data_IF_363078437800
#
_entry.id   IF_363078437800
#
_cell.length_a   1.000
_cell.length_b   1.000
_cell.length_c   1.000
_cell.angle_alpha   90.00
_cell.angle_beta   90.00
_cell.angle_gamma   90.00
#
_symmetry.space_group_name_H-M   'P 1'
#
loop_
_entity.id
_entity.type
_entity.pdbx_description
1 polymer ?
#
# COMPACT_ATOMS: atom_id res chain seq x y z
N UNK A 1 -9.81 59.74 6.17
CA UNK A 1 -8.02 59.58 5.16
C UNK A 1 -7.95 58.07 6.04
N UNK A 2 -8.26 57.25 4.96
CA UNK A 2 -7.78 55.39 5.26
C UNK A 2 -7.06 55.18 4.23
N UNK A 3 -5.51 55.18 4.46
CA UNK A 3 -4.49 54.72 3.92
C UNK A 3 -4.67 53.27 4.13
N UNK A 4 -4.82 52.68 2.29
CA UNK A 4 -4.81 51.31 2.38
C UNK A 4 -3.00 50.74 2.01
N UNK A 5 -2.06 50.37 2.31
CA UNK A 5 -0.72 50.14 2.55
C UNK A 5 -1.08 48.80 1.71
N UNK A 6 -0.62 48.84 0.12
CA UNK A 6 -0.58 47.38 -1.06
C UNK A 6 0.92 46.83 -0.53
N UNK A 7 0.48 46.22 0.17
CA UNK A 7 2.10 45.18 -0.13
C UNK A 7 2.14 44.53 -1.76
N UNK A 8 3.20 45.28 -2.12
CA UNK A 8 4.24 44.66 -3.32
C UNK A 8 4.46 43.49 -2.79
N UNK A 9 4.09 41.92 -3.47
CA UNK A 9 4.59 40.45 -3.61
C UNK A 9 5.82 40.81 -4.48
N UNK A 10 7.20 40.95 -4.44
CA UNK A 10 8.29 40.55 -4.84
C UNK A 10 8.50 39.12 -5.57
N UNK A 11 7.95 39.16 -6.79
CA UNK A 11 7.55 37.70 -7.35
C UNK A 11 8.81 37.76 -8.28
N UNK A 12 10.26 36.78 -8.00
CA UNK A 12 11.12 36.74 -8.76
C UNK A 12 10.53 35.79 -9.73
N UNK A 13 10.76 36.56 -10.97
CA UNK A 13 10.60 35.86 -12.82
C UNK A 13 11.76 34.82 -13.23
N UNK A 14 11.16 33.64 -13.57
CA UNK A 14 11.86 32.53 -14.16
C UNK A 14 12.84 33.77 -15.20
N UNK A 15 14.31 33.33 -15.12
CA UNK A 15 15.24 33.87 -16.50
C UNK A 15 15.08 33.66 -17.78
N UNK A 16 13.89 32.76 -18.29
CA UNK A 16 13.33 33.03 -19.89
C UNK A 16 12.38 34.55 -19.75
N UNK A 17 11.65 35.03 -19.17
CA UNK A 17 10.85 35.86 -18.79
C UNK A 17 11.86 37.19 -18.97
N UNK A 18 13.34 37.29 -18.32
CA UNK A 18 13.58 38.68 -18.35
C UNK A 18 14.61 38.97 -19.71
N UNK A 19 14.69 38.22 -20.99
CA UNK A 19 15.11 38.16 -22.08
C UNK A 19 14.09 38.66 -22.84
N UNK A 20 13.10 38.20 -22.59
CA UNK A 20 11.34 38.84 -23.79
C UNK A 20 11.28 39.97 -23.43
N UNK A 21 11.65 40.66 -22.03
CA UNK A 21 11.18 42.19 -21.82
C UNK A 21 12.52 42.93 -22.33
N UNK A 22 13.53 42.73 -22.57
CA UNK A 22 14.37 43.26 -22.84
C UNK A 22 14.54 43.62 -24.46
N UNK A 23 13.96 42.55 -25.25
CA UNK A 23 13.29 42.48 -26.77
C UNK A 23 12.36 42.96 -26.98
N UNK A 24 11.32 43.59 -26.33
CA UNK A 24 9.77 44.35 -26.56
C UNK A 24 9.72 45.70 -25.89
N UNK A 25 10.12 46.59 -26.89
CA UNK A 25 9.41 47.92 -26.64
C UNK A 25 8.32 47.83 -25.84
N UNK A 26 8.24 49.45 -25.19
CA UNK A 26 6.68 49.43 -24.38
C UNK A 26 5.87 48.94 -24.13
N UNK A 27 5.08 49.01 -25.46
CA UNK A 27 3.60 48.94 -25.50
C UNK A 27 3.84 47.49 -25.55
N UNK A 28 4.43 46.53 -26.44
CA UNK A 28 4.38 45.30 -26.39
C UNK A 28 4.38 44.60 -25.19
N UNK A 29 5.33 44.65 -24.08
CA UNK A 29 5.57 44.11 -22.73
C UNK A 29 4.61 44.96 -21.80
N UNK A 30 3.33 45.30 -22.05
CA UNK A 30 2.34 45.71 -21.06
C UNK A 30 1.05 44.93 -21.79
N UNK A 31 0.68 44.51 -22.97
CA UNK A 31 -0.24 43.84 -23.44
C UNK A 31 0.63 42.43 -23.13
N UNK A 32 1.95 41.67 -23.47
CA UNK A 32 2.07 40.72 -23.03
C UNK A 32 1.68 39.97 -21.58
N UNK A 33 1.96 41.55 -20.35
CA UNK A 33 1.85 41.45 -19.09
C UNK A 33 0.28 41.23 -18.65
N UNK A 34 -0.20 42.21 -19.64
CA UNK A 34 -2.10 42.03 -19.08
C UNK A 34 -2.40 40.14 -20.01
N UNK A 35 -1.78 39.74 -20.51
CA UNK A 35 -2.12 38.61 -21.34
C UNK A 35 -1.71 37.15 -20.55
N UNK A 36 -0.64 37.66 -19.44
CA UNK A 36 -0.25 37.13 -18.80
C UNK A 36 -1.09 36.78 -17.13
N UNK A 37 -1.29 37.85 -16.62
CA UNK A 37 -1.80 38.07 -15.56
C UNK A 37 -3.82 37.73 -15.97
N UNK A 38 -3.94 37.88 -17.01
CA UNK A 38 -5.46 37.46 -17.56
C UNK A 38 -5.19 36.02 -17.29
N UNK A 39 -4.35 35.01 -18.13
CA UNK A 39 -4.28 33.69 -18.22
C UNK A 39 -3.74 32.96 -16.69
N UNK A 40 -3.37 34.15 -15.82
CA UNK A 40 -3.00 33.55 -14.52
C UNK A 40 -4.08 33.81 -13.73
N UNK A 41 -5.56 34.96 -13.87
CA UNK A 41 -6.07 35.13 -12.67
C UNK A 41 -7.55 33.91 -13.59
N UNK A 42 -7.35 33.33 -14.73
CA UNK A 42 -8.25 32.55 -15.67
C UNK A 42 -7.88 31.07 -14.63
N UNK A 43 -7.11 31.16 -15.05
CA UNK A 43 -6.30 29.56 -14.23
C UNK A 43 -6.32 29.20 -12.77
N UNK A 44 -6.03 30.46 -11.74
CA UNK A 44 -6.47 30.46 -10.34
C UNK A 44 -7.76 30.29 -10.40
N UNK A 45 -8.72 31.11 -10.83
CA UNK A 45 -10.10 30.86 -10.51
C UNK A 45 -10.71 29.67 -11.30
N UNK A 46 -9.98 28.47 -12.26
CA UNK A 46 -10.49 27.01 -12.95
C UNK A 46 -10.20 26.58 -11.57
N UNK A 47 -8.95 26.72 -10.91
CA UNK A 47 -8.20 26.17 -9.94
C UNK A 47 -9.51 25.69 -8.71
N UNK A 48 -9.90 27.15 -8.10
CA UNK A 48 -11.10 27.35 -7.08
C UNK A 48 -11.84 26.38 -7.47
N UNK A 49 -12.61 26.80 -8.86
CA UNK A 49 -14.18 26.12 -8.63
C UNK A 49 -13.58 24.38 -9.17
N UNK A 50 -12.61 23.68 -9.35
CA UNK A 50 -11.89 22.76 -9.29
C UNK A 50 -12.10 22.08 -8.40
N UNK A 51 -11.60 22.80 -6.84
CA UNK A 51 -11.46 22.51 -5.95
C UNK A 51 -12.66 22.68 -5.11
N UNK A 52 -13.71 23.71 -5.24
CA UNK A 52 -14.86 23.62 -4.77
C UNK A 52 -16.27 22.33 -5.25
N UNK A 53 -15.87 22.36 -6.44
CA UNK A 53 -16.35 20.66 -7.08
C UNK A 53 -16.01 20.04 -6.08
N UNK A 54 -14.40 19.38 -5.66
CA UNK A 54 -14.34 18.41 -5.35
C UNK A 54 -14.66 18.03 -4.18
N UNK A 55 -14.54 19.54 -3.27
CA UNK A 55 -15.00 19.76 -1.73
C UNK A 55 -17.19 19.27 -1.89
N UNK A 56 -17.61 19.52 -2.99
CA UNK A 56 -19.06 19.54 -2.62
C UNK A 56 -18.97 17.66 -3.21
N UNK A 57 -18.36 17.16 -4.16
CA UNK A 57 -18.49 15.79 -3.98
C UNK A 57 -17.72 14.51 -2.65
N UNK A 58 -17.25 15.62 -1.89
CA UNK A 58 -16.52 14.76 -1.13
C UNK A 58 -17.50 14.99 0.11
N UNK A 59 -18.14 15.82 -0.01
CA UNK A 59 -19.69 16.02 1.06
C UNK A 59 -20.48 15.25 1.18
N UNK A 60 -20.95 14.97 -0.48
CA UNK A 60 -22.13 14.24 -0.93
C UNK A 60 -21.84 12.41 -0.73
N UNK A 61 -20.73 12.15 -1.51
CA UNK A 61 -19.98 11.01 -0.80
C UNK A 61 -20.08 10.86 0.64
N UNK A 62 -19.99 11.55 1.60
CA UNK A 62 -19.58 11.53 2.92
C UNK A 62 -20.93 11.27 3.48
N UNK A 63 -22.15 11.64 3.07
CA UNK A 63 -23.49 11.71 3.25
C UNK A 63 -24.13 10.56 2.81
N UNK A 64 -23.85 9.72 2.39
CA UNK A 64 -24.13 8.61 1.48
C UNK A 64 -23.56 7.81 2.38
N UNK A 65 -22.22 7.71 2.61
CA UNK A 65 -21.35 6.55 3.55
C UNK A 65 -22.07 6.47 4.77
N UNK A 66 -22.66 7.59 5.55
CA UNK A 66 -22.84 7.82 6.94
C UNK A 66 -24.75 7.69 6.55
N UNK A 67 -25.37 7.22 5.59
CA UNK A 67 -26.75 6.62 5.54
C UNK A 67 -26.67 5.19 5.24
N UNK A 68 -25.48 4.55 5.02
CA UNK A 68 -25.77 3.21 5.14
C UNK A 68 -25.08 2.27 6.52
N UNK A 69 -26.21 1.59 6.94
CA UNK A 69 -26.41 0.84 8.09
C UNK A 69 -25.14 0.18 8.16
N UNK A 70 -25.11 -0.87 7.27
CA UNK A 70 -24.25 -2.39 7.44
C UNK A 70 -22.83 -1.65 7.40
N UNK A 71 -22.24 -0.34 6.65
CA UNK A 71 -20.91 0.11 6.81
C UNK A 71 -20.28 0.26 8.11
N UNK A 72 -19.39 -0.77 8.37
CA UNK A 72 -18.43 -1.00 9.41
C UNK A 72 -16.88 -0.24 9.11
N UNK A 73 -16.70 0.31 8.19
CA UNK A 73 -15.68 0.30 7.72
C UNK A 73 -15.06 1.62 8.73
N UNK A 74 -13.68 1.72 9.16
CA UNK A 74 -12.65 2.50 10.22
C UNK A 74 -12.80 4.02 9.57
N UNK A 75 -13.33 4.05 7.99
CA UNK A 75 -13.54 5.50 7.43
C UNK A 75 -14.51 5.81 8.09
N UNK A 76 -15.82 5.38 8.16
CA UNK A 76 -17.02 5.09 8.25
C UNK A 76 -16.86 6.07 9.80
N UNK A 77 -15.93 5.45 10.94
CA UNK A 77 -15.99 5.55 12.03
C UNK A 77 -15.32 6.49 12.50
N UNK A 78 -13.81 6.89 11.98
CA UNK A 78 -13.29 7.85 12.08
C UNK A 78 -13.71 9.51 11.41
N UNK A 79 -14.01 9.16 10.00
CA UNK A 79 -14.60 10.79 9.16
C UNK A 79 -15.71 11.20 9.91
N UNK A 80 -15.55 11.99 11.22
CA UNK A 80 -16.58 12.60 11.43
C UNK A 80 -17.26 13.70 11.14
N UNK A 81 -17.95 14.37 10.96
CA UNK A 81 -18.20 16.07 10.65
C UNK A 81 -17.09 17.00 11.07
N UNK A 82 -16.49 17.29 12.36
CA UNK A 82 -15.58 18.03 12.71
C UNK A 82 -13.67 17.60 12.25
N UNK A 83 -13.31 16.36 11.73
CA UNK A 83 -12.82 15.71 11.34
C UNK A 83 -12.93 15.86 9.31
N UNK A 84 -14.18 15.77 8.77
CA UNK A 84 -14.12 16.18 7.58
C UNK A 84 -13.93 17.52 6.99
N UNK A 85 -14.07 18.77 7.67
CA UNK A 85 -14.38 19.89 8.05
C UNK A 85 -12.56 20.37 8.58
N UNK A 86 -11.69 19.45 9.00
CA UNK A 86 -10.64 19.79 9.13
C UNK A 86 -9.81 19.42 8.22
N UNK A 87 -10.00 18.95 7.37
CA UNK A 87 -9.18 18.09 5.91
C UNK A 87 -9.66 18.58 4.93
N UNK A 88 -10.84 19.03 4.25
CA UNK A 88 -11.59 18.90 2.90
C UNK A 88 -10.80 19.95 1.99
N UNK A 89 -9.86 20.83 2.45
CA UNK A 89 -10.06 21.54 1.99
C UNK A 89 -8.26 21.59 1.95
N UNK A 90 -7.77 20.39 2.40
CA UNK A 90 -6.39 20.41 2.99
C UNK A 90 -5.15 19.18 1.21
N UNK A 91 -4.36 19.73 0.67
CA UNK A 91 -3.60 19.13 -0.37
C UNK A 91 -2.29 18.77 0.24
N UNK A 92 -1.66 17.61 -0.21
CA UNK A 92 0.00 17.28 -0.08
C UNK A 92 0.38 18.18 -1.38
N UNK A 93 1.68 18.45 -1.32
CA UNK A 93 2.66 19.07 -1.97
C UNK A 93 2.65 18.30 -3.57
N UNK A 94 2.25 16.87 -3.66
CA UNK A 94 1.84 16.72 -4.82
C UNK A 94 0.67 16.09 -5.64
N UNK A 95 -0.22 17.01 -4.39
CA UNK A 95 -1.77 17.36 -4.72
C UNK A 95 -2.55 16.71 -3.97
N UNK A 96 -2.74 15.52 -3.31
CA UNK A 96 -3.51 14.43 -2.67
C UNK A 96 -4.53 15.78 -2.08
N UNK A 97 -5.34 15.13 -2.49
CA UNK A 97 -6.89 15.86 -1.73
C UNK A 97 -7.38 14.70 -0.47
N UNK A 98 -8.25 15.24 0.34
CA UNK A 98 -9.21 14.38 1.01
C UNK A 98 -9.85 13.16 0.40
N UNK A 99 -10.80 13.85 -1.27
CA UNK A 99 -11.02 12.62 -1.90
C UNK A 99 -10.18 11.36 -2.11
N UNK A 100 -9.18 11.89 -2.56
CA UNK A 100 -8.28 11.04 -3.16
C UNK A 100 -7.83 9.54 -2.20
N UNK A 101 -7.87 10.06 -0.63
CA UNK A 101 -7.61 9.63 0.39
C UNK A 101 -8.58 8.32 0.84
N UNK A 102 -9.94 8.56 0.48
CA UNK A 102 -11.03 8.12 0.90
C UNK A 102 -12.06 7.30 -0.02
N UNK A 103 -11.41 7.81 -1.46
CA UNK A 103 -12.43 6.77 -2.70
C UNK A 103 -12.62 5.68 -2.65
N UNK A 104 -11.56 5.03 -2.46
CA UNK A 104 -11.53 3.35 -2.33
C UNK A 104 -12.58 3.10 -1.35
N UNK A 105 -12.61 3.55 -0.17
CA UNK A 105 -13.82 3.36 0.59
C UNK A 105 -15.44 3.85 0.82
N UNK A 106 -15.29 4.88 -0.08
CA UNK A 106 -16.59 5.09 -0.52
C UNK A 106 -17.43 4.54 -2.08
N UNK A 107 -16.47 3.69 -2.53
CA UNK A 107 -17.29 2.43 -3.60
C UNK A 107 -16.88 1.34 -2.44
N UNK A 108 -16.58 1.23 -1.88
CA UNK A 108 -16.18 -0.62 -0.96
C UNK A 108 -16.59 0.02 0.48
N UNK A 109 -17.67 -0.15 0.75
CA UNK A 109 -18.13 -0.26 2.19
C UNK A 109 -17.91 -1.76 3.05
N UNK A 110 -18.12 -2.19 2.62
CA UNK A 110 -17.28 -3.89 2.97
C UNK A 110 -15.64 -4.10 3.24
N UNK A 111 -14.98 -2.89 2.79
CA UNK A 111 -13.85 -2.82 3.40
C UNK A 111 -13.51 -2.16 4.66
N UNK A 112 -12.44 -3.21 5.59
CA UNK A 112 -12.08 -3.18 6.67
C UNK A 112 -12.13 -1.36 7.37
N UNK A 113 -11.08 -0.72 6.29
CA UNK A 113 -10.47 0.25 6.77
C UNK A 113 -11.00 1.74 5.53
N UNK A 114 -11.06 1.30 4.74
CA UNK A 114 -11.51 2.45 3.57
C UNK A 114 -10.80 3.49 3.09
N UNK A 115 -9.64 3.78 3.35
CA UNK A 115 -8.75 4.62 3.24
C UNK A 115 -7.41 3.88 2.40
N UNK A 116 -6.95 4.50 1.70
CA UNK A 116 -5.40 4.82 1.21
C UNK A 116 -4.73 6.20 0.74
N UNK A 117 -3.76 6.38 1.25
CA UNK A 117 -2.77 7.16 1.57
C UNK A 117 -2.19 7.52 0.19
N UNK A 118 -2.06 8.56 -0.70
CA UNK A 118 -1.94 8.96 -1.79
C UNK A 118 -0.43 9.29 -2.42
N UNK A 119 0.48 9.57 -1.52
CA UNK A 119 1.61 9.95 -0.79
C UNK A 119 2.22 9.59 0.21
N UNK A 120 3.52 9.73 0.80
CA UNK A 120 4.10 9.75 1.83
C UNK A 120 3.56 10.64 2.79
N UNK A 121 3.08 12.11 2.36
CA UNK A 121 3.08 13.22 2.91
C UNK A 121 1.47 13.43 3.24
N UNK A 122 0.69 12.12 2.93
CA UNK A 122 -0.35 12.07 3.29
C UNK A 122 -1.04 11.68 4.88
N UNK A 123 -0.19 10.67 5.60
CA UNK A 123 -0.11 10.45 6.62
C UNK A 123 0.13 11.44 7.79
N UNK A 124 1.04 12.41 7.25
CA UNK A 124 0.72 13.55 8.48
C UNK A 124 0.29 15.04 8.05
N UNK A 125 -0.42 14.98 6.68
CA UNK A 125 -1.45 16.00 6.24
C UNK A 125 -2.58 15.99 6.41
N UNK A 126 -2.76 14.58 6.30
CA UNK A 126 -4.62 14.19 7.06
C UNK A 126 -4.08 13.27 8.44
N UNK A 127 -3.62 13.41 8.92
CA UNK A 127 -2.96 12.65 10.81
C UNK A 127 -4.40 12.55 11.04
N UNK A 128 -5.27 13.76 11.29
CA UNK A 128 -6.51 14.09 11.73
C UNK A 128 -7.74 12.83 11.28
N UNK A 129 -7.32 11.76 10.86
CA UNK A 129 -7.88 10.61 10.17
C UNK A 129 -6.79 9.80 10.45
N UNK A 130 -5.87 9.81 9.83
CA UNK A 130 -5.14 8.20 10.10
C UNK A 130 -4.58 7.99 11.38
N UNK A 131 -4.37 9.13 12.09
CA UNK A 131 -4.08 8.45 13.64
C UNK A 131 -5.17 7.54 13.75
N UNK A 132 -6.57 8.51 13.92
CA UNK A 132 -7.44 7.11 14.52
C UNK A 132 -7.56 6.17 13.87
N UNK A 133 -7.50 6.10 12.70
CA UNK A 133 -7.44 4.44 11.66
C UNK A 133 -6.37 3.61 12.54
N UNK A 134 -5.16 4.65 12.58
CA UNK A 134 -3.96 3.41 12.76
C UNK A 134 -3.98 3.04 14.66
N UNK A 135 -4.46 3.92 15.12
CA UNK A 135 -4.94 3.06 16.59
C UNK A 135 -6.25 2.54 16.98
N UNK A 136 -6.89 2.41 15.68
CA UNK A 136 -7.82 1.57 15.84
C UNK A 136 -7.44 0.04 15.61
N UNK A 137 -6.45 0.50 14.45
CA UNK A 137 -6.73 -1.34 13.48
C UNK A 137 -5.24 -1.35 13.86
N UNK A 138 -4.56 -1.03 14.47
CA UNK A 138 -3.17 -1.39 14.90
C UNK A 138 -2.97 -1.79 16.50
N UNK A 139 -3.46 -0.73 16.96
CA UNK A 139 -2.99 -0.06 18.81
C UNK A 139 -2.09 0.49 18.44
N UNK A 140 -1.70 1.76 17.76
CA UNK A 140 -0.76 2.52 17.64
C UNK A 140 -1.24 3.65 17.79
N UNK A 141 -0.94 4.71 19.25
CA UNK A 141 -1.48 5.58 19.45
C UNK A 141 -0.53 6.76 18.84
N UNK A 142 -1.23 7.72 18.77
CA UNK A 142 -0.53 9.33 17.76
C UNK A 142 0.60 9.48 18.49
N UNK A 143 1.10 8.93 19.58
CA UNK A 143 2.61 9.27 20.44
C UNK A 143 3.63 8.61 20.43
N UNK A 144 2.92 7.03 19.46
CA UNK A 144 4.32 5.83 19.53
C UNK A 144 5.03 5.70 18.07
N UNK A 145 6.14 5.01 18.18
CA UNK A 145 6.95 5.44 17.17
C UNK A 145 6.97 3.81 17.03
N UNK A 146 7.68 3.81 15.44
CA UNK A 146 7.65 2.32 15.15
C UNK A 146 9.04 1.78 15.39
N UNK A 147 9.22 0.63 16.43
CA UNK A 147 10.57 0.01 16.43
C UNK A 147 11.79 0.41 15.20
N UNK A 148 12.85 0.07 15.72
CA UNK A 148 13.97 0.08 14.48
C UNK A 148 13.63 -0.89 13.87
N UNK A 149 14.62 -1.14 12.19
CA UNK A 149 13.96 -2.53 11.23
C UNK A 149 15.07 -3.73 11.94
N UNK A 150 13.83 -4.93 12.20
CA UNK A 150 15.00 -6.09 12.81
C UNK A 150 14.07 -7.09 12.57
N UNK A 151 14.99 -7.88 11.58
CA UNK A 151 14.60 -8.75 10.61
C UNK A 151 14.63 -10.34 12.25
N UNK A 152 15.41 -10.09 13.08
CA UNK A 152 15.45 -11.33 13.92
C UNK A 152 16.79 -12.04 12.83
N UNK A 153 17.80 -11.95 12.20
CA UNK A 153 18.27 -12.36 11.32
C UNK A 153 19.19 -13.36 12.10
N UNK A 154 19.84 -13.36 13.89
CA UNK A 154 20.25 -14.08 14.21
C UNK A 154 19.07 -14.71 15.15
N UNK A 155 18.09 -14.89 14.98
CA UNK A 155 17.20 -15.52 15.62
C UNK A 155 16.19 -16.40 14.30
N UNK A 156 16.95 -16.78 13.56
CA UNK A 156 15.56 -17.49 12.40
C UNK A 156 15.46 -18.91 12.97
N UNK A 157 16.54 -19.37 13.52
CA UNK A 157 16.97 -20.65 14.27
C UNK A 157 15.27 -21.31 15.22
N UNK A 158 14.96 -19.69 15.97
CA UNK A 158 13.82 -19.52 16.65
C UNK A 158 12.48 -20.36 16.23
N UNK A 159 12.53 -20.45 14.86
CA UNK A 159 11.22 -20.50 13.74
C UNK A 159 11.29 -22.12 13.32
N UNK A 160 11.76 -23.16 14.11
CA UNK A 160 11.60 -24.37 13.84
C UNK A 160 10.64 -24.67 12.61
N UNK A 161 10.06 -25.46 11.56
CA UNK A 161 9.13 -25.94 11.22
C UNK A 161 8.18 -26.18 11.67
N UNK A 162 6.74 -25.27 11.79
CA UNK A 162 5.41 -25.12 12.59
C UNK A 162 4.40 -26.53 12.34
N UNK A 163 4.92 -27.54 11.77
CA UNK A 163 3.98 -28.69 11.51
C UNK A 163 5.42 -29.53 10.52
N UNK A 164 6.06 -30.32 11.46
CA UNK A 164 7.03 -31.18 10.98
C UNK A 164 6.32 -32.39 10.47
N UNK A 165 5.29 -32.71 10.40
CA UNK A 165 4.37 -33.68 10.09
C UNK A 165 3.68 -33.56 8.67
N UNK A 166 3.83 -32.45 8.04
CA UNK A 166 3.12 -31.95 6.93
C UNK A 166 1.22 -32.26 6.99
N UNK A 167 0.94 -32.16 8.21
CA UNK A 167 -0.81 -32.70 8.54
C UNK A 167 -1.71 -31.46 7.99
N UNK A 168 -1.28 -30.09 8.33
CA UNK A 168 -2.03 -29.17 8.80
C UNK A 168 -1.98 -28.09 7.55
N UNK A 169 0.08 -27.43 7.64
CA UNK A 169 0.72 -26.76 7.19
C UNK A 169 0.69 -26.79 5.55
N UNK A 170 0.46 -26.49 4.75
CA UNK A 170 0.66 -26.49 3.18
C UNK A 170 1.68 -25.95 2.55
N UNK A 171 1.95 -24.40 2.38
CA UNK A 171 2.89 -23.22 2.98
C UNK A 171 2.85 -22.47 3.44
N UNK A 172 4.28 -21.81 3.06
CA UNK A 172 4.34 -20.51 4.08
C UNK A 172 4.52 -19.72 3.13
N UNK A 173 4.07 -18.31 3.20
CA UNK A 173 4.53 -17.29 2.04
C UNK A 173 4.46 -15.96 3.43
N UNK A 174 5.86 -15.11 2.95
CA UNK A 174 6.15 -14.08 3.72
C UNK A 174 6.41 -13.03 2.30
N UNK A 175 5.94 -11.90 2.34
CA UNK A 175 5.45 -10.82 1.81
C UNK A 175 6.13 -9.73 2.30
N UNK A 176 6.95 -9.04 2.06
CA UNK A 176 7.60 -7.81 2.38
C UNK A 176 7.22 -6.75 1.10
N UNK A 177 6.16 -5.50 1.52
CA UNK A 177 6.29 -4.07 0.91
C UNK A 177 7.15 -2.60 0.80
N UNK A 178 7.69 -2.35 -0.46
CA UNK A 178 7.97 -1.30 0.08
C UNK A 178 7.35 -0.44 -1.17
N UNK A 179 7.65 1.26 -0.92
CA UNK A 179 7.66 2.19 -1.68
C UNK A 179 8.79 2.93 -2.10
N UNK A 180 8.70 3.44 -3.47
CA UNK A 180 9.84 3.88 -3.90
C UNK A 180 9.90 5.69 -3.35
N UNK A 181 10.93 5.60 -2.79
CA UNK A 181 10.77 7.05 -2.49
C UNK A 181 10.94 8.17 -3.03
N UNK A 182 10.34 9.18 -3.32
CA UNK A 182 10.15 10.58 -4.17
C UNK A 182 8.92 10.59 -5.35
N UNK A 183 8.41 8.98 -5.29
CA UNK A 183 7.17 8.98 -6.04
C UNK A 183 5.73 9.28 -5.10
N UNK A 184 4.66 9.45 -5.54
CA UNK A 184 3.62 9.36 -5.31
C UNK A 184 2.93 7.76 -4.97
N UNK A 185 1.69 7.30 -4.00
CA UNK A 185 1.23 5.97 -4.21
C UNK A 185 0.12 6.00 -5.11
N UNK A 186 -0.53 4.80 -5.43
CA UNK A 186 -1.47 4.65 -6.44
C UNK A 186 -2.67 5.59 -6.64
N UNK A 187 -3.04 5.93 -5.63
CA UNK A 187 -4.27 7.20 -5.53
C UNK A 187 -3.63 8.23 -6.80
N UNK A 188 -2.36 8.52 -6.52
CA UNK A 188 -2.02 9.66 -7.61
C UNK A 188 -1.32 9.32 -8.82
N UNK A 189 -0.69 7.77 -8.54
CA UNK A 189 -0.01 7.51 -9.77
C UNK A 189 -0.20 7.81 -11.38
N UNK A 190 0.52 8.09 -12.02
CA UNK A 190 -0.22 8.27 -13.74
C UNK A 190 0.85 7.54 -14.33
N UNK A 191 0.29 6.99 -15.16
CA UNK A 191 0.53 6.06 -16.60
C UNK A 191 2.19 6.03 -16.45
N UNK A 192 2.82 7.05 -16.48
CA UNK A 192 4.20 7.83 -16.86
C UNK A 192 4.91 7.15 -15.80
N UNK A 193 4.40 7.60 -14.49
CA UNK A 193 5.10 7.14 -13.07
C UNK A 193 4.67 5.67 -13.18
N UNK A 194 3.65 4.64 -13.35
CA UNK A 194 4.37 3.22 -13.32
C UNK A 194 5.37 2.60 -14.57
N UNK A 195 5.32 3.38 -15.91
CA UNK A 195 5.99 2.52 -15.76
C UNK A 195 7.45 3.15 -15.82
N UNK A 196 7.64 4.08 -15.27
CA UNK A 196 9.15 4.92 -15.01
C UNK A 196 9.72 3.89 -13.66
N UNK A 197 8.36 3.78 -12.93
CA UNK A 197 8.79 2.70 -11.44
C UNK A 197 9.49 1.63 -12.24
N UNK A 198 8.01 1.04 -12.79
CA UNK A 198 8.46 -0.61 -13.48
C UNK A 198 10.14 -0.77 -13.93
N UNK A 199 10.21 0.26 -15.14
CA UNK A 199 11.94 0.08 -15.23
C UNK A 199 13.07 0.27 -14.43
N UNK A 200 12.81 1.52 -13.45
CA UNK A 200 13.47 1.57 -12.81
C UNK A 200 13.72 -0.06 -11.29
N UNK A 201 12.67 -0.58 -11.24
CA UNK A 201 12.48 -1.61 -10.36
C UNK A 201 13.07 -2.68 -11.35
N UNK A 202 12.77 -2.80 -12.68
CA UNK A 202 13.24 -4.27 -13.16
C UNK A 202 14.50 -4.06 -13.56
N UNK A 203 15.48 -2.87 -13.85
CA UNK A 203 16.36 -2.63 -13.77
C UNK A 203 17.16 -3.18 -12.54
N UNK A 204 16.59 -2.61 -11.42
CA UNK A 204 17.47 -3.36 -9.94
C UNK A 204 17.35 -5.14 -9.81
N UNK A 205 16.14 -5.37 -10.31
CA UNK A 205 16.27 -6.91 -10.37
C UNK A 205 17.27 -7.60 -11.13
N UNK A 206 16.95 -7.18 -12.29
CA UNK A 206 17.91 -8.20 -13.04
C UNK A 206 19.67 -8.03 -12.75
N UNK A 207 19.65 -7.31 -12.08
CA UNK A 207 21.19 -6.83 -10.94
C UNK A 207 21.51 -7.93 -9.95
N UNK A 208 20.18 -8.75 -9.61
CA UNK A 208 20.38 -9.43 -8.84
C UNK A 208 21.70 -11.01 -8.58
N UNK A 209 22.47 -11.18 -8.15
CA UNK A 209 23.82 -11.68 -8.34
C UNK A 209 23.76 -13.02 -8.05
N UNK A 210 22.69 -13.16 -6.59
CA UNK A 210 22.63 -14.41 -5.70
C UNK A 210 21.75 -15.43 -6.12
N UNK A 211 22.49 -16.27 -6.50
CA UNK A 211 22.18 -17.61 -7.61
C UNK A 211 20.75 -18.15 -7.00
N UNK A 212 20.41 -18.14 -5.98
CA UNK A 212 18.55 -18.37 -5.31
C UNK A 212 18.24 -17.49 -5.77
N UNK A 213 18.42 -16.28 -5.88
CA UNK A 213 17.33 -15.53 -5.49
C UNK A 213 16.99 -14.84 -7.46
N UNK A 214 18.26 -15.33 -8.37
CA UNK A 214 18.72 -14.88 -9.85
C UNK A 214 16.94 -15.68 -10.58
N UNK A 215 16.57 -14.65 -11.02
CA UNK A 215 15.21 -15.01 -12.08
C UNK A 215 15.22 -14.15 -13.86
N UNK A 216 14.02 -13.95 -14.14
CA UNK A 216 13.42 -13.85 -14.80
C UNK A 216 12.23 -12.52 -14.81
N UNK A 217 12.46 -11.54 -14.98
CA UNK A 217 11.51 -10.53 -15.49
C UNK A 217 10.34 -10.50 -16.21
N UNK A 218 9.08 -10.66 -15.93
CA UNK A 218 7.75 -10.70 -17.49
C UNK A 218 6.82 -9.58 -16.62
N UNK A 219 6.90 -8.69 -17.80
CA UNK A 219 5.72 -7.36 -17.90
C UNK A 219 4.66 -8.27 -18.25
N UNK A 220 3.71 -7.28 -17.56
CA UNK A 220 2.03 -8.05 -17.48
C UNK A 220 1.66 -7.96 -18.77
N UNK A 221 2.09 -6.86 -19.41
CA UNK A 221 2.18 -6.68 -20.78
C UNK A 221 2.63 -7.49 -21.59
N UNK A 222 2.52 -8.18 -22.01
CA UNK A 222 2.60 -9.73 -23.25
C UNK A 222 3.44 -10.67 -22.42
N UNK A 223 2.89 -10.58 -21.42
CA UNK A 223 3.03 -11.93 -20.60
C UNK A 223 2.62 -13.28 -21.39
N UNK A 224 3.72 -14.51 -21.50
CA UNK A 224 3.22 -15.08 -22.40
C UNK A 224 2.02 -16.24 -21.65
N UNK A 225 1.20 -17.05 -22.20
CA UNK A 225 0.38 -17.16 -21.57
C UNK A 225 0.36 -18.70 -20.73
N UNK A 226 1.59 -19.17 -21.25
CA UNK A 226 2.03 -20.29 -20.79
C UNK A 226 2.42 -20.10 -18.88
N UNK A 227 3.25 -19.17 -18.78
CA UNK A 227 3.64 -18.43 -17.32
C UNK A 227 2.95 -17.73 -16.77
N UNK A 228 1.58 -17.24 -17.31
CA UNK A 228 0.39 -16.88 -16.91
C UNK A 228 -0.25 -17.50 -16.14
N UNK A 229 -0.59 -18.88 -16.67
CA UNK A 229 -1.28 -19.99 -16.57
C UNK A 229 -0.45 -20.95 -15.49
N UNK A 230 0.66 -20.62 -15.37
CA UNK A 230 1.65 -21.49 -14.26
C UNK A 230 1.57 -20.64 -12.74
N UNK A 231 1.76 -19.28 -12.86
CA UNK A 231 1.57 -18.32 -11.87
C UNK A 231 0.13 -18.46 -11.56
N UNK A 232 -0.65 -18.21 -12.17
CA UNK A 232 -2.58 -18.77 -11.52
C UNK A 232 -2.46 -19.75 -11.00
N UNK A 233 -1.98 -21.17 -11.19
CA UNK A 233 -2.22 -22.06 -10.94
C UNK A 233 -1.72 -22.13 -9.30
N UNK A 234 -0.40 -21.27 -8.88
CA UNK A 234 0.22 -21.37 -7.84
C UNK A 234 -0.22 -20.24 -7.23
N UNK A 235 -1.16 -19.06 -7.32
CA UNK A 235 -1.82 -18.09 -6.87
C UNK A 235 -0.63 -16.81 -6.26
N UNK A 236 -0.16 -17.12 -7.53
CA UNK A 236 1.13 -16.52 -7.88
C UNK A 236 1.21 -14.55 -8.60
N UNK A 237 0.13 -14.70 -9.70
CA UNK A 237 -0.43 -13.86 -10.35
C UNK A 237 -1.59 -12.85 -9.99
N UNK A 238 -1.25 -12.05 -10.12
CA UNK A 238 -2.02 -10.66 -9.49
C UNK A 238 -2.46 -10.12 -10.30
N UNK A 239 -3.78 -9.85 -10.56
CA UNK A 239 -5.18 -9.02 -11.22
C UNK A 239 -5.59 -8.17 -11.04
N UNK A 240 -6.32 -7.74 -11.79
CA UNK A 240 -7.34 -6.27 -11.89
C UNK A 240 -8.61 -6.32 -11.30
N UNK A 241 -9.63 -7.39 -10.68
CA UNK A 241 -10.39 -7.59 -9.99
C UNK A 241 -11.23 -7.21 -8.80
N UNK A 242 -9.92 -6.32 -8.12
CA UNK A 242 -10.48 -6.00 -6.82
C UNK A 242 -10.97 -4.53 -6.75
N UNK A 243 -12.27 -4.36 -6.52
CA UNK A 243 -13.00 -3.03 -6.08
C UNK A 243 -12.39 -2.12 -5.37
N UNK A 244 -11.56 -2.61 -4.52
CA UNK A 244 -11.25 -1.51 -3.68
C UNK A 244 -9.79 -1.21 -4.03
N UNK A 245 -9.29 -1.67 -4.38
CA UNK A 245 -7.82 -1.27 -5.53
C UNK A 245 -8.08 -0.53 -6.85
N UNK A 246 -9.18 -1.19 -7.75
CA UNK A 246 -9.75 -0.34 -8.52
C UNK A 246 -10.21 1.72 -8.10
N UNK A 247 -10.64 1.53 -7.06
CA UNK A 247 -11.31 2.79 -6.49
C UNK A 247 -9.64 3.20 -5.88
N UNK A 248 -8.72 2.48 -5.57
CA UNK A 248 -7.73 3.72 -5.30
C UNK A 248 -6.25 3.71 -6.26
N UNK A 249 -7.51 3.94 -7.30
CA UNK A 249 -6.27 3.72 -8.69
C UNK A 249 -5.06 3.00 -9.22
N UNK A 250 -5.52 2.24 -8.61
CA UNK A 250 -4.15 0.85 -8.97
C UNK A 250 -4.16 0.23 -9.78
N UNK A 251 -5.26 0.62 -10.72
CA UNK A 251 -5.37 0.03 -12.40
C UNK A 251 -5.30 0.96 -12.88
N UNK A 252 -5.15 1.74 -13.18
CA UNK A 252 -5.09 3.23 -14.22
C UNK A 252 -3.64 2.65 -15.11
N UNK A 253 -3.64 2.73 -16.19
CA UNK A 253 -2.89 2.54 -17.44
C UNK A 253 -2.95 0.89 -16.92
N UNK A 254 -3.69 0.11 -16.47
CA UNK A 254 -3.43 -1.74 -16.71
C UNK A 254 -3.45 -2.29 -17.94
N UNK A 255 -2.48 -2.90 -18.64
CA UNK A 255 -1.40 -3.73 -17.39
C UNK A 255 -0.40 -3.31 -17.90
N UNK A 256 -0.07 -2.19 -18.27
CA UNK A 256 1.00 -1.17 -18.41
C UNK A 256 1.79 -0.96 -17.40
N UNK A 257 3.53 -0.89 -17.33
CA UNK A 257 4.13 -0.79 -16.20
C UNK A 257 4.01 -1.52 -15.00
N UNK A 258 3.47 -2.60 -15.08
CA UNK A 258 3.31 -3.73 -14.23
C UNK A 258 4.21 -5.14 -14.80
N UNK A 259 4.72 -5.92 -13.73
CA UNK A 259 4.94 -7.27 -13.52
C UNK A 259 5.85 -8.08 -12.48
N UNK A 260 6.14 -8.84 -12.87
CA UNK A 260 6.47 -10.08 -11.78
C UNK A 260 7.97 -10.40 -12.18
N UNK A 261 8.64 -10.50 -11.23
CA UNK A 261 9.90 -11.08 -11.34
C UNK A 261 9.82 -12.29 -10.52
N UNK A 262 10.64 -13.70 -11.05
CA UNK A 262 10.38 -14.87 -10.27
C UNK A 262 11.38 -15.63 -10.43
N UNK A 263 12.17 -16.24 -9.69
CA UNK A 263 13.58 -17.12 -9.61
C UNK A 263 12.65 -18.52 -10.14
N UNK A 264 13.83 -19.79 -11.23
CA UNK A 264 13.40 -20.80 -11.38
C UNK A 264 12.38 -21.36 -10.90
N UNK A 265 12.49 -21.84 -9.26
CA UNK A 265 11.10 -22.86 -8.80
C UNK A 265 10.59 -21.90 -8.22
N UNK A 266 10.35 -20.58 -8.45
CA UNK A 266 9.56 -20.05 -7.65
C UNK A 266 8.86 -19.40 -6.40
N UNK A 267 10.38 -19.77 -5.56
CA UNK A 267 10.17 -19.78 -4.28
C UNK A 267 10.23 -18.41 -3.89
N UNK A 268 11.04 -17.73 -4.63
CA UNK A 268 11.67 -15.83 -4.96
C UNK A 268 10.73 -14.98 -5.55
N UNK A 269 9.45 -14.05 -5.42
CA UNK A 269 8.76 -13.25 -6.44
C UNK A 269 9.00 -11.94 -5.91
N UNK A 270 8.86 -11.08 -6.72
CA UNK A 270 9.08 -9.35 -7.24
C UNK A 270 7.65 -9.30 -7.79
N UNK A 271 6.68 -8.79 -7.02
CA UNK A 271 5.30 -8.03 -7.50
C UNK A 271 5.52 -6.83 -8.06
N UNK A 272 5.35 -5.97 -9.09
CA UNK A 272 6.02 -4.69 -9.64
C UNK A 272 4.59 -3.96 -10.02
N UNK A 273 3.71 -2.97 -8.56
CA UNK A 273 2.87 -1.63 -9.25
C UNK A 273 1.93 -2.73 -8.99
N UNK A 274 1.59 -3.52 -7.70
CA UNK A 274 0.41 -4.08 -7.68
C UNK A 274 -0.15 -3.48 -6.58
N UNK A 275 0.17 -3.49 -5.65
CA UNK A 275 -0.88 -2.52 -4.29
C UNK A 275 0.11 -1.10 -3.70
N UNK A 276 1.53 -1.94 -3.92
CA UNK A 276 2.32 -1.01 -3.39
C UNK A 276 3.34 -0.97 -4.84
N UNK A 277 4.76 -0.67 -5.23
CA UNK A 277 5.66 -0.43 -6.18
C UNK A 277 6.50 -1.68 -5.85
N UNK A 278 6.77 -2.05 -5.08
CA UNK A 278 7.10 -3.32 -4.69
C UNK A 278 6.51 -4.25 -4.00
N UNK A 279 6.22 -5.56 -3.74
CA UNK A 279 6.14 -6.59 -3.05
C UNK A 279 6.93 -7.73 -2.80
N UNK A 280 7.95 -8.25 -2.37
CA UNK A 280 8.96 -9.60 -2.45
C UNK A 280 7.96 -10.16 -1.32
N UNK A 281 8.07 -11.46 -2.03
CA UNK A 281 7.20 -12.55 -2.02
C UNK A 281 7.87 -14.32 -1.64
N UNK A 282 8.55 -14.49 -0.33
CA UNK A 282 8.86 -15.72 -0.38
C UNK A 282 7.57 -16.61 -0.16
N UNK A 283 7.79 -18.13 -0.78
CA UNK A 283 7.01 -19.20 -0.94
C UNK A 283 8.02 -20.22 -0.17
N UNK A 284 7.66 -21.28 0.50
CA UNK A 284 7.91 -22.16 1.03
C UNK A 284 6.90 -23.21 1.19
N UNK A 285 6.83 -24.38 0.34
CA UNK A 285 6.20 -25.79 0.39
C UNK A 285 6.33 -25.93 1.84
N UNK A 286 5.49 -26.13 2.69
CA UNK A 286 5.44 -27.33 3.79
C UNK A 286 5.27 -25.72 4.97
N UNK A 287 6.14 -26.03 6.15
CA UNK A 287 6.01 -25.48 7.21
C UNK A 287 7.24 -24.45 7.72
N UNK A 288 8.28 -24.26 7.24
CA UNK A 288 9.59 -23.39 7.29
C UNK A 288 9.57 -22.07 7.31
N UNK A 289 9.08 -21.63 8.26
CA UNK A 289 8.92 -20.14 8.63
C UNK A 289 9.98 -19.50 8.02
N UNK A 290 11.56 -20.64 9.20
CA UNK A 290 12.62 -19.28 9.18
C UNK A 290 13.25 -19.66 7.55
N UNK A 291 13.07 -20.89 6.64
CA UNK A 291 13.61 -20.37 5.37
C UNK A 291 12.98 -19.67 4.72
N UNK A 292 11.78 -19.36 4.23
CA UNK A 292 11.05 -17.98 4.09
C UNK A 292 11.51 -17.04 4.61
N UNK A 293 11.70 -16.71 5.93
CA UNK A 293 11.76 -15.43 6.19
C UNK A 293 13.30 -14.89 5.74
N UNK A 294 14.49 -15.82 5.97
CA UNK A 294 15.97 -15.64 4.99
C UNK A 294 15.99 -15.56 3.92
N UNK A 295 15.01 -15.92 2.90
CA UNK A 295 14.82 -15.51 1.54
C UNK A 295 14.66 -14.23 1.30
N UNK A 296 13.81 -13.87 2.12
CA UNK A 296 13.06 -12.55 1.81
C UNK A 296 14.16 -11.49 2.55
N UNK A 297 14.54 -11.36 3.72
CA UNK A 297 15.80 -10.91 4.15
C UNK A 297 17.18 -10.54 2.58
N UNK A 298 17.22 -11.59 2.24
CA UNK A 298 18.40 -11.65 1.32
C UNK A 298 17.77 -10.85 0.11
N UNK A 299 16.66 -11.10 -0.36
CA UNK A 299 15.98 -10.25 -1.38
C UNK A 299 16.15 -8.43 -1.18
N UNK A 300 15.49 -8.52 0.37
CA UNK A 300 15.55 -7.03 0.63
C UNK A 300 16.89 -6.32 0.75
N UNK A 301 18.07 -6.93 0.72
CA UNK A 301 19.34 -7.10 0.87
C UNK A 301 20.01 -6.29 -0.16
N UNK A 302 19.69 -7.23 -1.46
CA UNK A 302 19.93 -7.08 -2.83
C UNK A 302 19.12 -5.53 -3.78
N UNK A 303 18.38 -5.26 -2.55
CA UNK A 303 17.06 -4.46 -3.63
C UNK A 303 17.92 -3.05 -2.48
N UNK A 304 18.15 -2.89 -1.30
CA UNK A 304 18.18 -1.80 -0.52
C UNK A 304 19.52 -0.83 -1.05
N UNK A 305 20.96 -1.53 -2.03
CA UNK A 305 21.73 -0.64 -2.49
C UNK A 305 21.35 -0.23 -3.80
N UNK A 306 20.49 -0.38 -4.01
CA UNK A 306 20.22 0.20 -5.84
C UNK A 306 18.74 0.78 -5.70
N UNK A 307 18.14 0.77 -4.71
CA UNK A 307 16.60 1.42 -4.55
C UNK A 307 16.31 1.97 -3.18
N UNK A 308 15.65 3.52 -3.35
CA UNK A 308 15.52 4.11 -2.03
C UNK A 308 13.77 4.09 -1.60
N UNK A 309 13.85 3.16 -0.28
CA UNK A 309 12.48 3.50 0.04
C UNK A 309 11.86 4.23 0.54
N UNK A 310 10.87 4.80 0.81
CA UNK A 310 9.37 5.44 1.41
C UNK A 310 9.30 5.32 2.71
N UNK A 311 10.18 6.21 3.53
CA UNK A 311 10.32 6.09 5.39
C UNK A 311 10.00 7.24 6.03
N UNK A 312 9.46 6.86 7.14
CA UNK A 312 8.86 8.27 8.41
C UNK A 312 9.54 7.57 9.50
N UNK A 313 10.19 8.28 10.46
CA UNK A 313 10.40 8.18 11.70
C UNK A 313 9.68 8.05 12.65
N UNK A 314 8.23 8.03 12.62
CA UNK A 314 7.07 7.23 13.57
C UNK A 314 6.53 6.68 13.05
N UNK A 315 6.36 6.55 11.60
CA UNK A 315 4.97 5.14 11.53
C UNK A 315 6.20 4.17 10.13
N UNK A 316 7.43 4.17 10.52
CA UNK A 316 8.39 3.23 9.45
C UNK A 316 8.19 2.84 8.49
N UNK A 317 8.04 1.79 7.77
CA UNK A 317 8.12 2.00 6.09
C UNK A 317 6.57 2.17 5.55
N UNK A 318 6.46 3.09 4.75
CA UNK A 318 5.16 3.92 4.23
C UNK A 318 4.71 3.27 3.25
N UNK A 319 3.59 3.17 2.87
CA UNK A 319 2.75 1.85 2.31
C UNK A 319 1.63 2.85 1.97
N UNK A 320 0.58 2.53 0.55
CA UNK A 320 -0.53 2.87 -0.07
C UNK A 320 -1.44 2.54 0.89
N UNK A 321 -1.69 1.38 1.47
CA UNK A 321 -2.30 1.08 2.53
C UNK A 321 -1.60 0.72 3.86
N UNK A 322 -2.55 1.60 4.77
CA UNK A 322 -2.62 1.73 6.34
C UNK A 322 -2.20 0.59 6.86
N UNK A 323 -2.38 -0.54 6.96
CA UNK A 323 -2.65 -2.14 7.54
C UNK A 323 -1.16 -2.44 6.71
N UNK A 324 -0.48 -2.21 6.10
CA UNK A 324 1.17 -3.03 5.89
C UNK A 324 1.97 -1.64 6.30
N UNK A 325 1.85 -0.61 6.86
CA UNK A 325 2.75 0.04 7.93
C UNK A 325 3.81 -0.34 8.48
N UNK A 326 4.68 0.14 8.69
CA UNK A 326 5.49 -0.02 10.26
C UNK A 326 6.53 -1.07 9.47
N UNK A 327 6.63 -2.58 10.06
CA UNK A 327 7.01 -3.25 9.52
C UNK A 327 7.24 -3.47 8.08
N UNK A 328 6.02 -3.35 7.79
CA UNK A 328 5.15 -3.46 6.47
C UNK A 328 5.72 -5.14 6.01
N UNK A 329 5.63 -5.88 6.90
CA UNK A 329 5.55 -7.68 6.51
C UNK A 329 4.36 -8.05 6.88
N UNK A 330 3.92 -8.67 5.84
CA UNK A 330 2.59 -9.88 6.15
C UNK A 330 3.46 -11.13 5.67
N UNK A 331 3.14 -12.20 6.96
CA UNK A 331 3.45 -13.29 7.44
C UNK A 331 2.62 -14.25 6.99
N UNK A 332 2.36 -15.56 6.35
CA UNK A 332 1.10 -15.94 6.18
C UNK A 332 1.53 -17.95 5.86
N UNK A 333 0.38 -18.60 6.30
CA UNK A 333 0.71 -19.95 5.96
C UNK A 333 -1.18 -20.52 5.50
N UNK A 334 -0.75 -21.16 4.28
CA UNK A 334 -1.82 -22.13 3.83
C UNK A 334 -2.22 -23.20 4.65
N UNK A 335 -3.11 -22.95 5.59
CA UNK A 335 -3.49 -24.24 6.20
C UNK A 335 -4.77 -25.18 6.36
N UNK A 336 -5.22 -26.09 6.86
CA UNK A 336 -6.29 -26.80 7.15
C UNK A 336 -6.94 -26.94 8.29
N UNK A 337 -7.41 -26.13 8.84
CA UNK A 337 -8.28 -26.82 10.09
C UNK A 337 -10.09 -27.21 10.00
N UNK A 338 -9.48 -29.23 9.58
CA UNK A 338 -11.41 -29.42 9.43
C UNK A 338 -12.31 -29.09 10.57
N UNK A 339 -11.68 -29.20 11.89
CA UNK A 339 -12.78 -28.93 12.90
C UNK A 339 -12.66 -27.30 13.67
N UNK A 340 -12.06 -27.01 13.86
CA UNK A 340 -11.54 -25.75 14.56
C UNK A 340 -12.50 -24.59 13.69
N UNK A 341 -11.97 -24.71 12.11
CA UNK A 341 -12.75 -24.02 10.80
C UNK A 341 -14.05 -23.77 10.81
N UNK A 342 -15.00 -25.04 11.60
CA UNK A 342 -16.27 -25.17 11.87
C UNK A 342 -17.61 -24.25 12.73
N UNK A 343 -16.52 -24.05 14.31
CA UNK A 343 -17.14 -23.70 14.78
C UNK A 343 -17.18 -21.71 14.81
N UNK A 344 -18.00 -21.36 15.06
CA UNK A 344 -19.15 -20.25 15.21
C UNK A 344 -17.83 -19.20 15.83
N UNK A 345 -17.09 -19.34 16.59
CA UNK A 345 -16.08 -18.52 16.84
C UNK A 345 -14.67 -18.60 16.72
N UNK A 346 -14.76 -19.02 15.79
CA UNK A 346 -13.02 -19.08 14.96
C UNK A 346 -12.52 -18.28 14.14
N UNK A 347 -13.60 -16.92 13.96
CA UNK A 347 -12.63 -15.72 14.00
C UNK A 347 -12.58 -15.05 14.56
N UNK A 348 -13.19 -15.00 16.09
CA UNK A 348 -12.97 -14.15 17.21
C UNK A 348 -11.74 -14.96 17.88
N UNK A 349 -11.21 -16.33 17.60
CA UNK A 349 -10.39 -16.93 18.01
C UNK A 349 -8.97 -16.48 17.29
N UNK A 350 -8.91 -16.19 15.94
CA UNK A 350 -8.00 -15.53 15.31
C UNK A 350 -7.71 -14.30 15.82
N UNK A 351 -9.04 -13.57 15.54
CA UNK A 351 -8.63 -12.05 16.13
C UNK A 351 -7.85 -12.10 17.64
N UNK A 352 -8.21 -12.68 18.47
CA UNK A 352 -7.71 -12.77 19.92
C UNK A 352 -6.05 -12.84 19.59
N UNK A 353 -6.01 -13.89 18.66
CA UNK A 353 -4.51 -14.08 18.34
C UNK A 353 -3.72 -12.98 17.64
N UNK A 354 -4.40 -12.23 17.33
CA UNK A 354 -3.63 -11.13 16.50
C UNK A 354 -3.38 -11.78 14.98
N UNK A 355 -4.30 -12.33 14.23
CA UNK A 355 -4.31 -13.32 13.34
C UNK A 355 -5.55 -13.00 12.34
N UNK A 356 -5.08 -12.66 11.38
CA UNK A 356 -6.01 -12.23 9.70
C UNK A 356 -6.51 -12.99 9.08
N UNK A 357 -7.73 -13.54 8.67
CA UNK A 357 -8.00 -14.50 8.13
C UNK A 357 -8.38 -14.19 6.78
N UNK A 358 -7.89 -14.36 5.69
CA UNK A 358 -8.25 -14.17 4.16
C UNK A 358 -9.20 -14.54 3.91
N UNK A 359 -10.28 -13.91 3.62
CA UNK A 359 -11.65 -14.31 3.06
C UNK A 359 -11.76 -14.76 1.39
N UNK A 360 -10.80 -13.83 0.74
CA UNK A 360 -11.06 -13.99 -0.81
C UNK A 360 -10.52 -15.05 -1.36
N UNK A 361 -9.50 -16.00 -0.04
CA UNK A 361 -9.30 -17.08 -0.80
C UNK A 361 -10.49 -18.55 -0.77
N UNK A 362 -11.35 -18.03 0.38
CA UNK A 362 -12.59 -18.82 0.35
C UNK A 362 -13.19 -19.48 -0.92
N UNK A 363 -13.62 -18.23 -1.69
CA UNK A 363 -14.53 -18.54 -2.65
C UNK A 363 -13.24 -18.87 -4.38
N UNK A 364 -12.36 -19.52 -3.85
CA UNK A 364 -11.94 -19.78 -5.19
C UNK A 364 -12.35 -21.50 -5.92
N UNK A 365 -13.10 -21.47 -6.64
CA UNK A 365 -13.61 -23.20 -6.89
C UNK A 365 -12.26 -24.08 -7.03
N UNK A 366 -10.90 -23.70 -7.13
CA UNK A 366 -9.91 -24.48 -7.15
C UNK A 366 -9.62 -25.22 -5.91
N UNK A 367 -9.92 -24.78 -4.78
CA UNK A 367 -9.13 -25.03 -3.35
C UNK A 367 -10.78 -25.64 -2.84
N UNK A 368 -10.16 -26.42 -1.81
CA UNK A 368 -11.45 -27.40 -1.06
C UNK A 368 -11.56 -26.34 0.21
N UNK A 369 -12.65 -26.31 0.54
CA UNK A 369 -13.35 -25.30 1.49
C UNK A 369 -12.69 -25.52 2.79
N UNK A 370 -11.87 -26.24 2.76
CA UNK A 370 -10.76 -26.49 4.15
C UNK A 370 -9.64 -25.82 4.46
N UNK A 371 -9.08 -25.21 3.79
CA UNK A 371 -7.89 -24.45 3.48
C UNK A 371 -8.52 -23.07 3.83
N UNK A 372 -7.58 -22.29 4.04
CA UNK A 372 -7.39 -21.10 4.48
C UNK A 372 -6.00 -20.65 4.87
N UNK A 373 -5.57 -19.58 3.95
CA UNK A 373 -4.51 -18.20 4.66
C UNK A 373 -4.88 -17.24 5.56
N UNK A 374 -3.91 -17.48 6.50
CA UNK A 374 -3.78 -16.91 7.72
C UNK A 374 -2.49 -16.13 7.73
N UNK A 375 -2.82 -14.75 8.04
CA UNK A 375 -1.50 -13.93 8.59
C UNK A 375 -1.57 -13.60 10.01
N UNK A 376 -0.80 -12.96 10.30
CA UNK A 376 -0.14 -11.48 11.05
C UNK A 376 -1.42 -10.78 10.78
N UNK A 377 -2.13 -9.88 11.84
CA UNK A 377 -3.22 -8.84 11.71
C UNK A 377 -2.01 -7.63 11.31
N UNK A 378 -1.40 -7.37 12.68
CA UNK A 378 -0.60 -6.17 12.84
C UNK A 378 0.82 -6.13 11.80
N UNK A 379 1.18 -5.26 11.29
CA UNK A 379 2.57 -5.03 11.09
C UNK A 379 2.77 -3.16 11.76
N UNK A 380 2.31 -2.62 12.13
CA UNK A 380 3.02 -1.14 12.72
C UNK A 380 2.84 -1.24 14.23
N UNK A 381 3.90 -0.53 14.80
CA UNK A 381 4.21 -0.98 16.02
C UNK A 381 5.03 -2.35 16.07
N UNK A 382 5.56 -2.79 16.01
CA UNK A 382 5.87 -4.55 15.46
C UNK A 382 7.51 -4.38 14.81
N UNK A 383 8.32 -4.61 14.90
CA UNK A 383 9.82 -4.89 14.02
C UNK A 383 9.45 -6.30 12.78
N UNK A 384 10.14 -6.29 11.95
CA UNK A 384 10.05 -7.42 11.22
C UNK A 384 9.80 -9.20 11.45
N UNK A 385 10.42 -9.23 12.31
CA UNK A 385 10.74 -10.72 13.70
C UNK A 385 9.26 -10.62 14.35
N UNK A 386 9.09 -9.55 15.18
CA UNK A 386 7.91 -9.96 16.07
C UNK A 386 6.80 -9.79 14.89
N UNK A 387 6.50 -8.93 14.02
CA UNK A 387 5.00 -10.03 13.07
C UNK A 387 5.60 -10.81 12.51
N UNK A 388 6.25 -11.81 12.22
CA UNK A 388 6.54 -12.38 11.78
C UNK A 388 5.81 -13.83 13.03
N UNK A 389 6.73 -13.96 14.47
CA UNK A 389 6.71 -13.80 15.36
C UNK A 389 5.37 -14.01 15.81
N UNK A 390 4.60 -13.37 15.52
CA UNK A 390 3.12 -13.15 15.83
C UNK A 390 2.13 -14.17 15.12
N UNK A 391 2.42 -14.20 13.90
CA UNK A 391 1.70 -15.50 13.29
C UNK A 391 2.52 -16.77 13.34
N UNK A 392 3.87 -16.81 13.65
CA UNK A 392 4.25 -17.85 13.68
C UNK A 392 3.42 -18.40 15.62
N UNK A 393 3.47 -17.95 16.34
CA UNK A 393 3.02 -18.09 17.64
C UNK A 393 1.54 -18.46 17.33
N UNK A 394 0.78 -17.72 17.00
CA UNK A 394 -0.62 -17.45 16.87
C UNK A 394 -1.08 -19.26 15.63
N UNK A 395 -0.07 -19.62 14.40
CA UNK A 395 -0.63 -20.53 14.08
C UNK A 395 -0.13 -21.98 14.65
N UNK A 396 0.80 -21.84 15.45
CA UNK A 396 1.15 -22.92 16.46
C UNK A 396 0.14 -23.32 17.46
N UNK A 397 -0.63 -22.36 17.94
CA UNK A 397 -2.15 -21.90 18.85
C UNK A 397 -2.58 -22.49 17.83
N UNK A 398 -3.02 -22.52 16.87
CA UNK A 398 -4.42 -23.03 16.46
C UNK A 398 -4.01 -24.33 15.88
N UNK A 399 -3.33 -25.05 15.67
CA UNK A 399 -2.62 -26.15 15.41
C UNK A 399 -2.80 -26.55 16.81
N UNK A 400 -2.50 -26.49 17.75
CA UNK A 400 -2.83 -27.44 19.21
C UNK A 400 -4.35 -27.37 19.18
N UNK A 401 -5.09 -26.17 18.80
CA UNK A 401 -6.35 -26.37 19.14
C UNK A 401 -7.04 -27.61 18.37
N UNK A 402 -6.71 -27.85 16.84
CA UNK A 402 -7.19 -28.49 16.24
C UNK A 402 -6.69 -29.86 16.52
N UNK A 403 -5.80 -30.00 16.79
CA UNK A 403 -5.56 -31.61 17.77
C UNK A 403 -6.61 -31.96 18.49
N UNK A 404 -6.92 -30.65 19.42
CA UNK A 404 -7.90 -30.97 20.77
C UNK A 404 -9.89 -31.01 20.32
N UNK A 405 -9.74 -30.69 19.61
CA UNK A 405 -10.93 -30.29 18.89
C UNK A 405 -11.72 -31.43 18.66
#
# INVERSE_FOLDING_TARGET
MVGSATKVVKMSMPGAFKKLFAVAGGATAAVLAVSYTGQLYKMNYQIDEADALAIQKINAAYAELQKDKDCNSLLKKNLTPKVLRKLENKKTKLGASLHDIIRSGLHNYDSEIGVHAADPESYQKFAALFDKILEDYHGFKSGAKQPAVDFGEKKISEFPPLDPTGKYVKSVRIRCVRSIAGYPFNPLLTADDYMILEQKVRNALLQIEEPELRGIYYSLDGMPKKVQDELDSKQLLFSNNSSLLKHANAYNAWPEGRGIFHNEDKSFLVWVNEEDHISLISVEEGSDVGKALARVIRGLKALEGKLTFARDNRLGWLTSNPSNLGSAVNAAVQIHLPKLSKKSDFMDICEKLNLRVDSTNIKSPQMSSEYYFISNKKSLGLTQYEAVKQMYDGIKELIRMEEHS
#
